data_IF_900335969029
#
_entry.id   IF_900335969029
#
_cell.length_a   1.000
_cell.length_b   1.000
_cell.length_c   1.000
_cell.angle_alpha   90.00
_cell.angle_beta   90.00
_cell.angle_gamma   90.00
#
_symmetry.space_group_name_H-M   'P 1'
#
loop_
_entity.id
_entity.type
_entity.pdbx_description
1 polymer ?
#
# COMPACT_ATOMS: atom_id res chain seq x y z
N UNK A 1 13.74 9.24 28.86
CA UNK A 1 14.97 8.96 27.50
C UNK A 1 14.51 7.52 26.97
N UNK A 2 14.06 6.26 28.22
CA UNK A 2 13.73 4.87 27.33
C UNK A 2 12.44 5.16 26.68
N UNK A 3 11.30 5.65 26.81
CA UNK A 3 10.45 5.85 25.62
C UNK A 3 10.47 6.40 24.35
N UNK A 4 11.64 7.32 24.06
CA UNK A 4 12.51 8.11 22.89
C UNK A 4 12.78 6.91 22.13
N UNK A 5 13.74 6.21 22.56
CA UNK A 5 14.75 5.01 22.48
C UNK A 5 13.25 3.73 21.97
N UNK A 6 12.27 3.80 22.32
CA UNK A 6 11.62 2.75 22.05
C UNK A 6 10.44 3.63 21.37
N UNK A 7 10.25 4.48 21.25
CA UNK A 7 9.48 5.06 19.92
C UNK A 7 10.03 5.22 18.32
N UNK A 8 11.10 5.79 18.32
CA UNK A 8 12.06 5.61 17.35
C UNK A 8 12.73 4.28 16.81
N UNK A 9 12.82 3.45 18.11
CA UNK A 9 13.09 1.60 17.43
C UNK A 9 11.58 1.43 16.87
N UNK A 10 11.05 1.91 17.29
CA UNK A 10 9.19 1.19 16.87
C UNK A 10 9.37 2.09 15.37
N UNK A 11 9.82 2.87 15.41
CA UNK A 11 9.74 3.68 13.79
C UNK A 11 10.38 3.02 12.79
N UNK A 12 11.70 2.68 13.30
CA UNK A 12 12.68 1.98 12.44
C UNK A 12 12.64 0.49 12.08
N UNK A 13 11.97 0.26 12.64
CA UNK A 13 11.25 -1.05 12.77
C UNK A 13 10.32 -1.26 11.58
N UNK A 14 9.40 -0.23 12.30
CA UNK A 14 7.86 -0.36 11.66
C UNK A 14 8.70 -0.02 9.71
N UNK A 15 9.41 1.16 9.32
CA UNK A 15 9.79 1.39 8.61
C UNK A 15 10.69 0.27 7.63
N UNK A 16 11.20 -0.50 8.38
CA UNK A 16 11.57 -1.82 7.64
C UNK A 16 10.67 -2.63 7.31
N UNK A 17 9.27 -2.97 8.22
CA UNK A 17 8.24 -3.88 7.85
C UNK A 17 7.81 -3.74 6.16
N UNK A 18 7.41 -1.88 6.54
CA UNK A 18 6.77 -0.94 5.16
C UNK A 18 7.62 -1.23 4.14
N UNK A 19 8.82 -1.12 4.13
CA UNK A 19 9.77 -1.52 3.32
C UNK A 19 9.79 -2.90 2.39
N UNK A 20 9.72 -3.46 3.31
CA UNK A 20 9.57 -5.22 2.91
C UNK A 20 8.30 -5.37 2.45
N UNK A 21 7.46 -4.77 3.09
CA UNK A 21 5.72 -5.25 2.27
C UNK A 21 5.23 -4.43 1.29
N UNK A 22 6.60 -2.92 0.57
CA UNK A 22 6.38 -2.17 -0.52
C UNK A 22 7.20 -3.07 -1.65
N UNK A 23 7.99 -4.02 -0.99
CA UNK A 23 8.42 -4.59 -1.91
C UNK A 23 8.14 -6.19 -2.11
N UNK A 24 6.94 -6.68 -1.43
CA UNK A 24 6.34 -7.86 -1.65
C UNK A 24 5.20 -7.56 -2.84
N UNK A 25 4.39 -6.13 -2.07
CA UNK A 25 3.31 -5.54 -3.35
C UNK A 25 4.14 -5.50 -4.68
N UNK A 26 5.06 -5.26 -4.67
CA UNK A 26 5.46 -5.89 -6.25
C UNK A 26 5.65 -6.74 -6.84
N UNK A 27 5.38 -7.70 -5.64
CA UNK A 27 5.34 -9.39 -6.75
C UNK A 27 3.74 -9.71 -6.41
N UNK A 28 3.76 -9.71 -5.75
CA UNK A 28 2.13 -10.31 -5.34
C UNK A 28 0.93 -9.18 -4.65
N UNK A 29 -0.11 -9.84 -4.72
CA UNK A 29 -0.90 -8.86 -4.50
C UNK A 29 -0.95 -7.80 -3.15
N UNK A 30 -1.24 -6.42 -2.59
CA UNK A 30 -1.01 -6.48 -1.62
C UNK A 30 -1.97 -6.33 -0.54
N UNK A 31 -3.02 -7.70 -0.67
CA UNK A 31 -4.00 -7.84 0.39
C UNK A 31 -3.16 -8.76 0.80
N UNK A 32 -2.45 -9.96 -0.25
CA UNK A 32 -1.78 -11.25 0.00
C UNK A 32 -0.92 -11.23 0.99
N UNK A 33 -0.37 -9.96 0.75
CA UNK A 33 1.15 -9.55 1.68
C UNK A 33 0.27 -9.12 2.90
N UNK A 34 -0.43 -8.47 2.98
CA UNK A 34 -0.57 -8.18 4.34
C UNK A 34 -1.99 -9.43 5.00
N UNK A 35 -2.04 -9.98 4.73
CA UNK A 35 -2.91 -11.61 4.78
C UNK A 35 -1.66 -12.80 5.65
N UNK A 36 -0.43 -12.88 4.53
CA UNK A 36 0.53 -13.32 5.16
C UNK A 36 1.53 -12.86 6.26
N UNK A 37 1.63 -11.27 6.06
CA UNK A 37 1.92 -10.50 6.85
C UNK A 37 1.16 -10.46 8.84
N UNK A 38 -0.32 -10.73 8.63
CA UNK A 38 -0.93 -11.16 9.82
C UNK A 38 -0.85 -12.18 10.36
N UNK A 39 -0.75 -13.24 9.67
CA UNK A 39 -0.71 -14.88 9.85
C UNK A 39 1.18 -14.96 10.67
N UNK A 40 2.12 -14.44 9.64
CA UNK A 40 3.83 -14.61 10.13
C UNK A 40 3.35 -14.18 11.60
N UNK A 41 3.08 -12.77 11.96
CA UNK A 41 2.87 -11.65 13.05
C UNK A 41 2.00 -12.53 14.13
N UNK A 42 1.14 -13.49 13.87
CA UNK A 42 0.36 -14.19 15.33
C UNK A 42 1.10 -15.54 15.43
N UNK A 43 1.95 -15.81 14.30
CA UNK A 43 2.69 -16.95 15.17
C UNK A 43 3.72 -16.30 15.76
N UNK A 44 4.52 -15.35 15.20
CA UNK A 44 5.66 -14.69 16.31
C UNK A 44 4.81 -14.12 17.33
N UNK A 45 4.25 -13.87 17.37
CA UNK A 45 3.55 -13.26 18.38
C UNK A 45 3.11 -14.85 19.72
N UNK A 46 2.20 -15.15 18.97
CA UNK A 46 1.82 -16.43 19.82
C UNK A 46 3.19 -17.29 20.87
N UNK A 47 4.44 -17.55 19.56
CA UNK A 47 5.42 -17.77 20.37
C UNK A 47 5.89 -16.78 21.72
N UNK A 48 6.13 -15.94 20.99
CA UNK A 48 6.22 -14.66 22.18
C UNK A 48 5.34 -14.67 23.35
N UNK A 49 4.16 -15.29 23.29
CA UNK A 49 3.50 -15.36 24.84
C UNK A 49 4.33 -16.49 25.89
N UNK A 50 4.98 -17.41 25.21
CA UNK A 50 5.73 -18.58 25.89
C UNK A 50 7.37 -17.97 26.84
N UNK A 51 7.75 -17.12 26.03
CA UNK A 51 9.05 -16.19 26.65
C UNK A 51 8.45 -14.93 28.05
N UNK A 52 7.32 -13.79 26.98
CA UNK A 52 6.66 -12.91 27.70
C UNK A 52 5.27 -13.16 28.40
N UNK A 53 5.31 -13.57 29.84
CA UNK A 53 3.93 -14.35 30.49
C UNK A 53 3.53 -13.14 30.50
N UNK A 54 1.93 -13.09 29.75
CA UNK A 54 1.00 -12.46 30.36
C UNK A 54 -0.63 -12.83 31.50
N UNK A 55 -1.21 -12.22 31.60
CA UNK A 55 -2.25 -12.40 32.22
C UNK A 55 -3.17 -12.32 30.95
N UNK A 56 -4.46 -13.64 31.12
CA UNK A 56 -5.40 -13.41 30.46
C UNK A 56 -6.39 -12.71 31.13
N UNK A 57 -7.23 -11.61 30.19
CA UNK A 57 -8.06 -10.95 30.73
C UNK A 57 -9.14 -10.20 30.00
N UNK A 58 -10.52 -10.43 29.95
CA UNK A 58 -11.36 -9.86 28.64
C UNK A 58 -11.05 -8.57 28.49
N UNK A 59 -10.29 -7.66 29.42
CA UNK A 59 -9.95 -6.18 29.33
C UNK A 59 -9.24 -6.61 27.93
N UNK A 60 -8.14 -7.31 28.06
CA UNK A 60 -6.95 -7.67 27.34
C UNK A 60 -7.30 -8.23 25.84
N UNK A 61 -8.26 -9.00 26.00
CA UNK A 61 -9.05 -9.38 24.43
C UNK A 61 -9.98 -8.14 23.52
N UNK A 62 -10.44 -7.77 24.32
CA UNK A 62 -11.11 -6.94 24.07
C UNK A 62 -10.94 -5.94 23.44
N UNK A 63 -9.71 -4.95 24.26
CA UNK A 63 -8.95 -3.96 23.69
C UNK A 63 -7.46 -4.42 22.48
N UNK A 64 -7.46 -5.49 22.31
CA UNK A 64 -6.70 -6.65 21.37
C UNK A 64 -7.84 -6.03 20.40
N UNK A 65 -8.88 -6.73 20.13
CA UNK A 65 -9.46 -7.70 18.82
C UNK A 65 -10.41 -5.56 18.24
N UNK A 66 -10.53 -4.98 18.91
CA UNK A 66 -10.99 -3.79 18.55
C UNK A 66 -9.90 -3.11 17.60
N UNK A 67 -8.68 -2.91 18.58
CA UNK A 67 -7.21 -2.65 18.08
C UNK A 67 -7.26 -3.41 16.78
N UNK A 68 -7.65 -4.71 16.10
CA UNK A 68 -7.37 -5.48 15.20
C UNK A 68 -8.09 -5.06 14.26
N UNK A 69 -9.49 -4.54 14.49
CA UNK A 69 -10.37 -4.14 13.21
C UNK A 69 -10.06 -2.83 12.82
N UNK A 70 -9.74 -1.53 13.59
CA UNK A 70 -9.04 -0.50 13.55
C UNK A 70 -7.89 -0.57 12.62
N UNK A 71 -6.84 -1.54 12.81
CA UNK A 71 -5.66 -1.82 12.10
C UNK A 71 -5.75 -2.61 10.65
N UNK A 72 -6.76 -3.67 10.86
CA UNK A 72 -7.16 -3.77 9.33
C UNK A 72 -7.62 -2.79 8.50
N UNK A 73 -9.02 -2.17 8.34
CA UNK A 73 -9.76 -1.40 8.17
C UNK A 73 -8.73 0.34 7.57
N UNK A 74 -7.73 0.47 8.49
CA UNK A 74 -6.82 1.24 8.99
C UNK A 74 -6.18 1.19 6.74
N UNK A 75 -5.11 -0.16 7.05
CA UNK A 75 -4.73 -0.57 6.28
C UNK A 75 -5.01 -0.92 5.03
N UNK A 76 -6.59 -1.43 4.70
CA UNK A 76 -7.08 -1.46 3.41
C UNK A 76 -7.67 0.07 3.31
N UNK A 77 -7.92 1.08 3.83
CA UNK A 77 -8.27 2.02 3.54
C UNK A 77 -6.53 2.70 2.83
N UNK A 78 -5.67 2.45 3.56
CA UNK A 78 -4.10 3.22 3.08
C UNK A 78 -3.99 2.81 1.80
N UNK A 79 -3.71 1.72 1.52
CA UNK A 79 -4.04 1.09 0.09
C UNK A 79 -4.55 1.17 -0.72
N UNK A 80 -5.56 1.40 -0.56
CA UNK A 80 -6.87 2.01 -1.24
C UNK A 80 -6.64 3.56 -1.76
N UNK A 81 -5.89 4.26 -0.54
CA UNK A 81 -6.22 5.82 -0.99
C UNK A 81 -4.88 5.76 -1.91
N UNK A 82 -3.24 5.12 -1.99
CA UNK A 82 -2.36 4.78 -2.36
C UNK A 82 -2.22 4.46 -3.82
N UNK A 83 -3.60 3.61 -4.20
CA UNK A 83 -3.91 3.09 -5.71
C UNK A 83 -4.48 4.05 -6.36
N UNK A 84 -5.18 4.75 -6.07
CA UNK A 84 -6.38 5.90 -6.57
C UNK A 84 -5.25 7.45 -6.79
N UNK A 85 -4.83 7.63 -5.55
CA UNK A 85 -3.73 9.41 -5.61
C UNK A 85 -2.02 9.19 -5.32
N UNK A 86 -1.57 10.35 -5.55
CA UNK A 86 0.00 10.54 -5.27
C UNK A 86 0.35 9.56 -4.23
N UNK A 87 1.66 9.21 -3.85
CA UNK A 87 2.34 8.40 -2.38
C UNK A 87 2.57 9.96 -2.10
N UNK A 88 3.10 10.64 -2.27
CA UNK A 88 3.87 11.48 -2.05
C UNK A 88 2.96 12.87 -1.00
N UNK A 89 1.80 12.97 -1.05
CA UNK A 89 1.18 13.19 -0.69
C UNK A 89 0.23 12.66 0.38
N UNK A 90 -0.64 11.89 0.04
CA UNK A 90 -1.13 10.53 0.77
C UNK A 90 -0.38 10.04 1.66
N UNK A 91 0.75 10.02 1.73
CA UNK A 91 1.37 8.54 2.92
C UNK A 91 1.75 9.92 3.61
N UNK A 92 2.59 10.96 3.69
CA UNK A 92 2.74 12.22 4.74
C UNK A 92 1.63 12.58 5.39
N UNK A 93 0.35 12.68 4.67
CA UNK A 93 -1.40 13.12 5.13
C UNK A 93 -1.44 12.19 6.08
N UNK A 94 -2.03 10.59 5.41
CA UNK A 94 -1.84 9.83 7.00
C UNK A 94 -0.74 9.61 8.00
N UNK A 95 0.61 9.56 8.02
CA UNK A 95 1.33 9.47 8.79
C UNK A 95 0.85 10.99 9.96
N UNK A 96 0.84 12.15 9.89
CA UNK A 96 0.72 12.76 10.02
C UNK A 96 -0.80 13.00 11.03
N UNK A 97 -1.65 12.47 10.28
CA UNK A 97 -2.89 12.20 11.01
C UNK A 97 -3.10 11.46 12.18
N UNK A 98 -2.13 10.08 11.85
CA UNK A 98 -1.72 9.16 12.76
C UNK A 98 -1.12 9.19 14.47
N UNK A 99 -0.35 10.84 13.80
CA UNK A 99 0.25 11.19 14.92
C UNK A 99 -0.52 11.98 16.03
N UNK A 100 -1.57 12.92 15.20
CA UNK A 100 -2.64 13.89 15.44
C UNK A 100 -3.64 13.75 16.36
N UNK A 101 -4.15 11.82 16.43
CA UNK A 101 -4.72 11.70 17.32
C UNK A 101 -4.34 10.93 18.41
N UNK A 102 -3.18 10.39 18.66
CA UNK A 102 -3.24 10.31 20.01
C UNK A 102 -2.73 11.37 20.69
N UNK A 103 -2.08 12.35 19.91
CA UNK A 103 -1.35 13.44 20.66
C UNK A 103 -2.74 14.14 21.42
N UNK A 104 -3.77 14.87 20.10
CA UNK A 104 -5.08 15.30 20.33
C UNK A 104 -5.78 14.55 21.79
N UNK A 105 -6.01 13.07 21.99
CA UNK A 105 -6.37 12.23 23.22
C UNK A 105 -5.62 12.41 24.42
N UNK A 106 -4.32 12.49 24.35
CA UNK A 106 -3.29 12.63 25.44
C UNK A 106 -3.48 13.87 26.06
N UNK A 107 -3.67 14.97 25.16
CA UNK A 107 -3.95 16.56 25.50
C UNK A 107 -5.36 16.41 26.36
N UNK A 108 -6.48 15.59 26.03
CA UNK A 108 -7.85 16.30 26.33
C UNK A 108 -7.74 14.75 27.55
N UNK A 109 -6.97 14.17 27.60
CA UNK A 109 -7.15 13.12 28.87
C UNK A 109 -6.15 13.40 29.84
N UNK A 110 -5.50 14.58 30.04
CA UNK A 110 -4.69 15.13 30.99
C UNK A 110 -3.14 14.99 31.27
N UNK A 111 -2.60 14.44 29.43
CA UNK A 111 -1.30 14.01 29.97
C UNK A 111 -0.92 15.72 30.11
N UNK A 112 0.30 15.54 31.26
CA UNK A 112 1.14 16.73 31.73
C UNK A 112 2.39 17.03 30.61
N UNK A 113 1.81 17.64 29.54
CA UNK A 113 3.61 17.87 28.71
C UNK A 113 4.35 18.99 29.37
N UNK A 114 5.47 18.63 29.49
CA UNK A 114 6.53 19.33 29.67
C UNK A 114 6.38 20.96 28.39
N UNK A 115 6.53 21.71 28.82
CA UNK A 115 6.42 23.44 27.48
C UNK A 115 7.41 22.46 26.40
N UNK A 116 8.59 22.23 26.47
CA UNK A 116 9.65 21.77 25.53
C UNK A 116 9.05 20.50 24.37
N UNK A 117 8.01 19.94 25.24
CA UNK A 117 7.50 18.89 24.08
C UNK A 117 6.33 19.40 23.22
N UNK A 118 5.57 20.70 23.09
CA UNK A 118 4.98 21.28 21.82
C UNK A 118 5.31 21.75 20.63
N UNK A 119 6.78 22.49 21.50
CA UNK A 119 7.53 22.84 19.58
C UNK A 119 8.15 21.57 19.32
N UNK A 120 8.65 20.46 20.32
CA UNK A 120 8.86 19.15 19.31
C UNK A 120 7.97 18.64 18.86
N UNK A 121 6.93 18.57 19.70
CA UNK A 121 5.64 17.83 18.34
C UNK A 121 5.55 18.38 17.17
N UNK A 122 5.24 19.47 16.92
CA UNK A 122 5.61 20.54 15.70
C UNK A 122 6.21 20.23 15.13
N UNK A 123 7.96 19.93 15.41
CA UNK A 123 8.95 19.51 14.40
C UNK A 123 8.88 18.89 14.16
N UNK A 124 8.31 17.49 14.99
CA UNK A 124 8.26 16.28 14.47
C UNK A 124 7.30 15.65 13.49
N UNK A 125 5.98 16.35 13.70
CA UNK A 125 4.68 16.76 12.42
C UNK A 125 5.68 17.27 11.32
N UNK A 126 6.18 18.54 11.54
CA UNK A 126 6.72 18.86 10.35
C UNK A 126 7.73 18.02 9.06
N UNK A 127 8.67 17.07 9.96
CA UNK A 127 9.55 15.89 9.81
C UNK A 127 8.96 15.26 9.10
N UNK A 128 7.90 14.68 9.68
CA UNK A 128 7.13 13.58 8.91
C UNK A 128 6.44 13.96 7.38
N UNK A 129 5.93 14.97 7.52
CA UNK A 129 5.86 15.67 6.50
C UNK A 129 6.89 16.24 5.15
N UNK A 130 7.84 16.31 5.87
CA UNK A 130 9.37 16.61 4.58
C UNK A 130 10.06 15.02 4.72
N UNK A 131 10.14 13.96 5.11
CA UNK A 131 10.33 13.29 4.64
C UNK A 131 9.92 12.03 4.07
N UNK A 132 8.28 12.15 4.18
CA UNK A 132 7.36 11.76 2.89
C UNK A 132 7.33 11.95 2.07
N UNK A 133 7.93 13.31 1.79
CA UNK A 133 7.64 14.28 0.28
C UNK A 133 8.40 13.53 -0.26
N UNK A 134 8.33 13.22 -1.38
CA UNK A 134 8.76 12.50 -2.73
C UNK A 134 8.28 13.60 -3.89
N UNK A 135 9.29 14.23 -4.36
CA UNK A 135 8.93 15.18 -5.74
C UNK A 135 8.69 14.66 -6.55
N UNK A 136 7.47 14.78 -6.96
CA UNK A 136 6.82 14.02 -8.46
C UNK A 136 7.11 15.28 -9.57
N UNK A 137 7.58 14.23 -10.50
CA UNK A 137 7.78 15.49 -12.06
C UNK A 137 6.74 15.54 -12.92
N UNK A 138 5.53 15.07 -12.24
CA UNK A 138 4.49 15.66 -12.93
C UNK A 138 3.61 16.19 -11.64
N UNK A 139 2.70 17.31 -11.31
CA UNK A 139 1.99 17.60 -10.35
C UNK A 139 0.92 17.42 -10.42
N UNK A 140 0.13 15.47 -10.17
CA UNK A 140 -0.99 15.16 -10.18
C UNK A 140 -1.56 15.56 -8.86
N UNK A 141 -2.61 16.20 -8.90
CA UNK A 141 -3.78 16.68 -8.00
C UNK A 141 -4.36 15.75 -6.99
N UNK A 142 -4.18 15.44 -5.90
CA UNK A 142 -5.02 14.38 -4.82
C UNK A 142 -6.62 14.40 -5.33
N UNK A 143 -7.07 13.28 -5.46
CA UNK A 143 -8.79 13.67 -5.43
C UNK A 143 -9.16 13.48 -3.92
N UNK A 144 -10.13 14.13 -3.95
CA UNK A 144 -11.08 14.29 -2.54
C UNK A 144 -11.43 12.90 -2.08
N UNK A 145 -11.09 11.59 -2.91
CA UNK A 145 -11.49 10.37 -2.10
C UNK A 145 -10.41 10.05 -1.88
N UNK A 146 -9.11 10.09 -2.47
CA UNK A 146 -7.92 10.27 -1.77
C UNK A 146 -7.59 10.56 -0.50
N UNK A 147 -7.84 11.80 -0.33
CA UNK A 147 -7.70 12.66 0.44
C UNK A 147 -8.29 12.22 1.85
N UNK A 148 -9.61 11.85 1.89
CA UNK A 148 -10.41 11.54 2.63
C UNK A 148 -9.93 9.90 3.45
N UNK A 149 -9.34 8.96 2.23
CA UNK A 149 -9.16 8.07 2.79
C UNK A 149 -7.74 7.79 3.68
N UNK A 150 -6.89 8.54 3.44
CA UNK A 150 -5.82 8.92 3.80
C UNK A 150 -5.77 9.49 5.22
N UNK A 151 -7.09 10.28 5.64
CA UNK A 151 -7.11 11.20 6.89
C UNK A 151 -7.77 10.06 7.61
N UNK A 152 -8.79 9.34 7.13
CA UNK A 152 -9.46 8.26 7.85
C UNK A 152 -8.56 7.20 8.02
N UNK A 153 -7.48 6.54 7.09
CA UNK A 153 -7.03 5.49 7.49
C UNK A 153 -5.70 5.86 8.34
N UNK A 154 -5.37 7.27 8.75
CA UNK A 154 -4.51 7.70 9.76
C UNK A 154 -5.20 7.93 10.94
N UNK A 155 -6.49 8.45 10.96
CA UNK A 155 -6.98 8.59 12.15
C UNK A 155 -7.44 6.86 13.12
N UNK A 156 -7.47 5.74 11.80
CA UNK A 156 -7.14 4.59 12.30
C UNK A 156 -6.59 3.82 13.15
N UNK A 157 -5.35 4.81 12.34
CA UNK A 157 -4.14 4.15 12.76
C UNK A 157 -3.63 4.72 14.48
N UNK A 158 -3.95 6.17 14.78
CA UNK A 158 -3.83 6.74 15.56
C UNK A 158 -4.89 6.34 16.65
N UNK A 159 -6.03 5.69 16.30
CA UNK A 159 -6.65 4.80 17.03
C UNK A 159 -6.48 3.68 17.42
N UNK A 160 -5.77 2.92 16.66
CA UNK A 160 -5.06 1.68 16.80
C UNK A 160 -4.10 1.90 18.30
N UNK A 161 -3.45 2.80 18.46
CA UNK A 161 -2.34 3.31 19.51
C UNK A 161 -3.10 3.31 20.70
N UNK A 162 -4.01 4.35 20.64
CA UNK A 162 -5.00 4.58 21.67
C UNK A 162 -5.84 3.44 22.48
N UNK A 163 -6.03 2.50 21.93
CA UNK A 163 -6.81 1.24 22.06
C UNK A 163 -5.87 0.20 22.67
N UNK A 164 -4.56 0.12 22.29
CA UNK A 164 -3.49 -0.91 22.61
C UNK A 164 -3.33 0.06 24.02
N UNK A 165 -3.15 1.29 23.89
CA UNK A 165 -2.60 1.85 25.06
C UNK A 165 -3.91 1.38 26.39
N UNK A 166 -4.99 0.98 26.27
CA UNK A 166 -5.80 1.09 26.98
C UNK A 166 -6.13 -0.51 27.68
N UNK A 167 -4.81 -1.02 27.31
CA UNK A 167 -4.85 -2.58 27.47
C UNK A 167 -4.26 -2.85 29.05
N UNK A 168 -4.57 -3.97 29.84
CA UNK A 168 -3.62 -3.93 31.14
C UNK A 168 -2.68 -4.10 31.10
N UNK A 169 -1.89 -3.98 31.83
CA UNK A 169 0.10 -4.03 31.75
C UNK A 169 0.71 -4.86 31.45
N UNK A 170 -0.21 -5.69 32.63
CA UNK A 170 -0.16 -7.21 33.45
C UNK A 170 -0.42 -8.41 31.82
N UNK A 171 -0.87 -7.62 31.28
CA UNK A 171 -1.83 -8.49 30.11
C UNK A 171 -0.52 -8.91 29.10
N UNK A 172 0.70 -8.57 29.16
CA UNK A 172 1.83 -9.47 28.25
C UNK A 172 1.69 -8.98 26.78
N UNK A 173 1.79 -9.95 26.03
CA UNK A 173 1.29 -9.80 24.52
C UNK A 173 0.39 -10.32 24.27
N UNK A 174 -0.87 -10.81 24.96
CA UNK A 174 -2.00 -11.09 25.11
C UNK A 174 -2.79 -10.11 23.32
N UNK A 175 -2.84 -9.04 24.01
CA UNK A 175 -3.27 -7.96 23.57
C UNK A 175 -2.92 -8.08 21.59
N UNK A 176 -1.79 -7.84 21.16
CA UNK A 176 -1.21 -7.82 20.27
C UNK A 176 -1.63 -9.26 19.36
N UNK A 177 -1.46 -10.30 20.37
CA UNK A 177 -2.33 -11.76 19.32
C UNK A 177 -3.40 -11.38 19.28
N UNK A 178 -4.15 -11.14 20.20
CA UNK A 178 -5.64 -10.92 20.16
C UNK A 178 -5.58 -10.17 18.56
N UNK A 179 -5.24 -8.80 18.51
CA UNK A 179 -4.53 -8.09 17.71
C UNK A 179 -4.80 -8.95 16.16
N UNK A 180 -3.98 -9.00 15.68
CA UNK A 180 -3.62 -10.21 14.73
C UNK A 180 -4.44 -11.18 14.35
N UNK A 181 -5.02 -11.87 15.46
CA UNK A 181 -6.00 -12.87 14.69
C UNK A 181 -7.18 -12.45 13.90
N UNK A 182 -7.35 -11.48 14.76
CA UNK A 182 -9.09 -10.56 14.38
C UNK A 182 -8.53 -9.67 12.83
N UNK A 183 -7.14 -9.14 12.99
CA UNK A 183 -7.01 -8.68 11.67
C UNK A 183 -6.71 -9.33 10.44
N UNK A 184 -5.78 -10.97 10.65
CA UNK A 184 -5.57 -11.98 10.10
C UNK A 184 -7.08 -12.58 9.70
N UNK A 185 -8.42 -13.08 10.32
CA UNK A 185 -9.27 -13.18 10.09
C UNK A 185 -10.17 -12.34 9.12
N UNK A 186 -10.37 -10.70 9.41
CA UNK A 186 -10.33 -9.89 8.87
C UNK A 186 -10.03 -10.11 7.63
N UNK A 187 -9.02 -10.06 7.41
CA UNK A 187 -7.93 -10.00 5.69
C UNK A 187 -7.62 -11.42 4.95
N UNK A 188 -8.44 -12.90 5.36
CA UNK A 188 -8.35 -13.84 5.19
C UNK A 188 -10.59 -13.95 4.71
N UNK A 189 -10.95 -13.20 5.45
CA UNK A 189 -12.36 -12.69 4.51
C UNK A 189 -12.71 -12.22 3.40
N UNK A 190 -11.86 -11.28 3.61
CA UNK A 190 -11.74 -10.42 2.57
C UNK A 190 -11.30 -10.81 1.39
N UNK A 191 -10.29 -11.89 1.29
CA UNK A 191 -9.52 -12.32 -0.09
C UNK A 191 -10.77 -13.48 -0.78
N UNK A 192 -11.45 -13.99 0.29
CA UNK A 192 -12.40 -15.53 0.16
C UNK A 192 -13.10 -14.58 -0.54
N UNK A 193 -14.32 -13.75 0.06
CA UNK A 193 -15.07 -12.48 -0.23
C UNK A 193 -14.53 -12.03 -2.25
N UNK A 194 -13.48 -11.96 -2.17
CA UNK A 194 -13.42 -11.19 -3.28
C UNK A 194 -13.05 -12.60 -4.42
N UNK A 195 -12.44 -13.62 -3.82
CA UNK A 195 -12.69 -14.21 -4.80
C UNK A 195 -13.89 -14.90 -5.57
N UNK A 196 -14.54 -15.19 -4.37
CA UNK A 196 -16.38 -15.85 -4.30
C UNK A 196 -16.98 -14.76 -5.57
N UNK A 197 -16.96 -13.45 -5.41
CA UNK A 197 -17.55 -12.25 -6.33
C UNK A 197 -17.07 -12.36 -8.20
N UNK A 198 -15.30 -12.18 -7.54
CA UNK A 198 -14.92 -12.62 -8.69
C UNK A 198 -15.46 -13.90 -9.83
N UNK A 199 -15.28 -15.42 -8.76
CA UNK A 199 -15.52 -16.27 -9.29
C UNK A 199 -16.86 -16.71 -10.14
N UNK A 200 -18.39 -15.59 -9.44
CA UNK A 200 -19.65 -15.44 -9.75
C UNK A 200 -19.44 -14.81 -10.98
N UNK A 201 -18.74 -14.19 -11.12
CA UNK A 201 -18.64 -12.54 -12.05
C UNK A 201 -18.21 -12.98 -13.58
N UNK A 202 -17.15 -14.30 -13.54
CA UNK A 202 -17.15 -14.64 -14.46
C UNK A 202 -17.69 -16.26 -15.20
N UNK A 203 -18.66 -16.56 -13.89
CA UNK A 203 -20.32 -17.69 -14.62
C UNK A 203 -20.95 -17.02 -15.46
N UNK A 204 -21.50 -15.53 -14.84
CA UNK A 204 -22.63 -14.86 -15.00
C UNK A 204 -22.35 -13.85 -16.64
N UNK A 205 -20.79 -13.77 -17.02
CA UNK A 205 -20.42 -13.83 -18.24
C UNK A 205 -20.18 -14.87 -19.03
N UNK A 206 -20.02 -15.85 -18.39
CA UNK A 206 -19.74 -17.22 -19.75
C UNK A 206 -21.26 -17.65 -19.61
N UNK A 207 -22.11 -17.40 -19.00
CA UNK A 207 -24.22 -17.71 -19.25
C UNK A 207 -24.69 -16.36 -19.86
N UNK A 208 -23.86 -15.38 -20.45
CA UNK A 208 -24.55 -14.56 -20.95
C UNK A 208 -24.89 -15.00 -22.19
N UNK A 209 -25.95 -15.12 -22.70
CA UNK A 209 -26.30 -15.64 -23.88
C UNK A 209 -25.45 -15.02 -25.37
N UNK A 210 -24.89 -15.49 -26.01
CA UNK A 210 -23.76 -14.86 -27.39
C UNK A 210 -25.03 -13.98 -27.98
N UNK A 211 -25.45 -13.28 -27.54
CA UNK A 211 -26.34 -12.08 -28.91
C UNK A 211 -25.65 -12.68 -29.89
N UNK A 212 -26.36 -13.34 -31.08
CA UNK A 212 -26.31 -14.11 -32.59
C UNK A 212 -26.32 -12.41 -33.18
N UNK A 213 -24.92 -12.40 -33.80
CA UNK A 213 -24.62 -10.91 -34.61
C UNK A 213 -25.32 -11.75 -35.58
N UNK A 214 -26.86 -12.01 -35.75
CA UNK A 214 -27.40 -12.25 -36.86
C UNK A 214 -27.15 -10.86 -37.75
N UNK A 215 -25.84 -10.53 -38.41
CA UNK A 215 -25.90 -9.68 -39.21
C UNK A 215 -26.60 -9.53 -40.34
N UNK A 216 -27.92 -9.85 -40.87
CA UNK A 216 -28.45 -9.64 -42.00
C UNK A 216 -28.46 -8.08 -42.34
N UNK A 217 -27.47 -7.64 -42.59
CA UNK A 217 -27.47 -6.58 -43.33
C UNK A 217 -28.32 -6.52 -44.79
N UNK A 218 -29.16 -6.35 -45.21
CA UNK A 218 -29.62 -6.13 -46.23
C UNK A 218 -29.42 -4.56 -46.77
N UNK A 219 -27.82 -4.70 -47.62
CA UNK A 219 -28.50 -3.31 -48.62
C UNK A 219 -29.09 -3.16 -49.00
N UNK A 220 -29.57 -1.82 -49.00
CA UNK A 220 -30.95 -1.38 -50.07
C UNK A 220 -30.29 -1.43 -51.25
N UNK A 221 -30.59 -1.43 -52.33
CA UNK A 221 -30.68 -1.75 -53.56
C UNK A 221 -31.22 -0.01 -54.22
N UNK A 222 -30.43 0.63 -54.66
CA UNK A 222 -31.02 2.11 -55.02
C UNK A 222 -31.46 1.49 -56.90
N UNK A 223 -32.63 1.36 -57.30
CA UNK A 223 -33.38 1.21 -58.52
C UNK A 223 -33.08 2.65 -58.95
N UNK A 224 -32.43 2.35 -60.36
CA UNK A 224 -32.42 3.57 -61.62
C UNK A 224 -31.44 4.39 -61.91
N UNK A 225 -30.65 3.95 -62.84
CA UNK A 225 -29.89 5.14 -63.56
C UNK A 225 -29.55 4.14 -65.04
N UNK A 226 -29.47 4.82 -66.00
CA UNK A 226 -29.61 4.48 -67.32
C UNK A 226 -28.60 4.66 -67.90
N UNK A 227 -28.16 3.84 -68.34
CA UNK A 227 -26.52 3.77 -69.51
C UNK A 227 -26.54 5.07 -70.60
N UNK A 228 -25.22 5.67 -70.26
CA UNK A 228 -24.50 6.49 -71.13
C UNK A 228 -23.39 6.01 -71.27
N UNK A 229 -23.37 6.14 -72.79
CA UNK A 229 -21.89 5.84 -73.93
C UNK A 229 -20.93 6.62 -73.44
N UNK A 230 -20.20 5.21 -73.50
CA UNK A 230 -18.68 5.26 -74.20
C UNK A 230 -18.08 6.42 -74.69
N UNK A 231 -16.98 6.88 -74.00
CA UNK A 231 -15.27 7.14 -74.85
C UNK A 231 -14.39 6.22 -74.29
N UNK A 232 -13.70 5.80 -75.66
CA UNK A 232 -12.59 5.40 -75.30
C UNK A 232 -11.41 6.04 -75.05
N UNK A 233 -10.58 6.10 -73.96
CA UNK A 233 -9.43 6.37 -73.96
C UNK A 233 -7.75 5.49 -73.72
N UNK A 234 -6.78 5.20 -74.51
CA UNK A 234 -5.70 3.84 -74.02
C UNK A 234 -4.94 3.72 -73.32
N UNK A 235 -4.86 2.88 -72.67
CA UNK A 235 -4.23 1.91 -71.65
C UNK A 235 -2.59 2.64 -71.74
N UNK A 236 -2.98 2.97 -70.15
CA UNK A 236 -1.60 3.16 -69.76
C UNK A 236 -0.83 2.65 -68.88
N UNK A 237 0.28 2.25 -69.07
CA UNK A 237 1.54 1.20 -68.32
C UNK A 237 1.74 1.59 -67.05
N UNK A 238 0.93 1.15 -66.62
CA UNK A 238 0.98 1.93 -64.91
C UNK A 238 0.48 0.58 -63.51
N UNK A 239 0.22 -0.57 -64.42
CA UNK A 239 -0.43 -1.62 -64.15
C UNK A 239 0.48 -2.79 -63.28
N UNK A 240 1.95 -2.88 -63.77
CA UNK A 240 2.85 -3.91 -62.68
C UNK A 240 3.25 -2.95 -61.73
N UNK A 241 4.00 -2.21 -61.67
CA UNK A 241 4.34 -1.20 -60.90
C UNK A 241 3.80 -0.92 -59.39
N UNK A 242 2.14 -0.87 -59.55
CA UNK A 242 1.21 -0.96 -58.25
C UNK A 242 0.82 -2.16 -57.94
N UNK A 243 1.13 -2.86 -58.74
CA UNK A 243 0.29 -4.54 -58.48
C UNK A 243 1.93 -4.49 -57.34
N UNK A 244 3.15 -4.72 -58.02
CA UNK A 244 4.63 -4.82 -56.96
C UNK A 244 4.32 -4.01 -55.60
N UNK A 245 3.84 -2.96 -55.74
CA UNK A 245 3.66 -1.79 -54.52
C UNK A 245 2.32 -2.70 -53.77
N UNK A 246 1.60 -2.71 -53.89
CA UNK A 246 0.50 -3.53 -53.05
C UNK A 246 1.01 -4.96 -52.51
N UNK A 247 1.43 -5.96 -53.08
CA UNK A 247 2.17 -6.96 -52.59
C UNK A 247 3.50 -6.25 -51.50
N UNK A 248 4.16 -5.61 -51.81
CA UNK A 248 5.43 -5.26 -51.03
C UNK A 248 4.40 -5.15 -49.73
N UNK A 249 3.09 -3.88 -49.72
CA UNK A 249 2.71 -3.28 -48.62
C UNK A 249 2.30 -4.29 -47.78
N UNK A 250 1.18 -5.45 -48.50
CA UNK A 250 0.72 -6.69 -48.12
C UNK A 250 1.77 -7.57 -46.79
N UNK A 251 2.77 -7.66 -47.77
CA UNK A 251 3.80 -8.44 -46.90
C UNK A 251 4.64 -7.82 -45.89
N UNK A 252 4.84 -6.48 -45.76
CA UNK A 252 4.90 -5.71 -44.72
C UNK A 252 4.35 -5.34 -43.79
N UNK A 253 3.01 -5.10 -44.21
CA UNK A 253 1.88 -5.69 -42.74
C UNK A 253 1.38 -6.95 -42.53
N UNK A 254 1.96 -7.84 -42.82
CA UNK A 254 1.68 -9.27 -42.59
C UNK A 254 2.87 -9.61 -41.66
N UNK A 255 4.16 -8.97 -42.14
CA UNK A 255 5.63 -8.91 -41.10
C UNK A 255 5.62 -8.45 -39.88
N UNK A 256 4.83 -6.95 -39.83
CA UNK A 256 4.49 -6.23 -39.09
C UNK A 256 4.09 -6.76 -37.88
N UNK A 257 2.60 -7.28 -38.30
CA UNK A 257 1.46 -8.13 -37.42
C UNK A 257 2.35 -9.50 -36.86
N UNK A 258 2.70 -10.05 -37.71
CA UNK A 258 3.67 -11.94 -36.78
C UNK A 258 4.85 -10.89 -36.08
N UNK A 259 5.42 -9.86 -36.33
CA UNK A 259 6.72 -9.29 -35.00
C UNK A 259 5.99 -8.86 -34.04
N UNK A 260 4.94 -7.67 -34.18
CA UNK A 260 4.02 -7.86 -33.16
C UNK A 260 3.45 -8.73 -31.91
N UNK A 261 2.84 -9.83 -32.89
CA UNK A 261 2.12 -10.78 -32.10
C UNK A 261 3.31 -11.63 -31.12
N UNK A 262 4.50 -11.75 -31.83
CA UNK A 262 5.96 -12.64 -31.32
C UNK A 262 6.25 -11.54 -30.01
N UNK A 263 6.06 -10.06 -29.93
CA UNK A 263 6.46 -9.30 -29.50
C UNK A 263 5.74 -9.40 -27.57
N UNK A 264 4.32 -9.33 -27.96
CA UNK A 264 3.27 -9.82 -27.71
C UNK A 264 3.19 -11.10 -26.66
N UNK A 265 3.63 -12.02 -27.09
CA UNK A 265 3.60 -13.70 -26.47
C UNK A 265 5.14 -13.40 -25.83
N UNK A 266 6.21 -12.79 -26.43
CA UNK A 266 7.34 -12.48 -25.54
C UNK A 266 7.12 -12.16 -24.02
N UNK A 267 6.68 -10.77 -24.47
CA UNK A 267 6.22 -10.27 -23.15
C UNK A 267 5.51 -10.82 -22.66
N UNK A 268 4.33 -11.30 -22.54
CA UNK A 268 3.26 -12.89 -22.42
C UNK A 268 4.02 -13.23 -21.59
N UNK A 269 5.20 -14.16 -22.37
CA UNK A 269 5.76 -15.71 -21.48
C UNK A 269 6.96 -14.75 -20.44
N UNK A 270 7.79 -13.97 -20.79
CA UNK A 270 8.66 -13.27 -19.84
C UNK A 270 7.71 -12.27 -18.89
N UNK A 271 6.94 -12.05 -18.47
CA UNK A 271 5.75 -11.80 -17.76
C UNK A 271 4.78 -13.32 -16.96
N UNK A 272 4.84 -13.87 -17.19
CA UNK A 272 4.48 -15.25 -16.90
C UNK A 272 5.67 -16.37 -16.02
N UNK A 273 6.30 -15.61 -16.82
CA UNK A 273 8.15 -16.39 -15.89
C UNK A 273 8.47 -15.99 -14.66
N UNK A 274 8.44 -14.41 -14.74
CA UNK A 274 8.70 -13.82 -13.70
C UNK A 274 7.66 -13.63 -12.41
N UNK A 275 6.08 -13.77 -12.58
CA UNK A 275 5.19 -14.31 -12.58
C UNK A 275 5.76 -15.92 -10.93
N UNK A 276 6.34 -16.65 -11.92
CA UNK A 276 6.58 -17.59 -11.35
C UNK A 276 7.70 -17.70 -10.29
N UNK A 277 8.99 -16.83 -10.74
CA UNK A 277 10.38 -16.62 -10.16
C UNK A 277 9.61 -15.93 -9.11
N UNK A 278 8.82 -14.65 -9.12
CA UNK A 278 8.69 -13.73 -8.15
C UNK A 278 7.53 -14.41 -6.84
N UNK A 279 6.72 -15.51 -6.91
CA UNK A 279 6.02 -15.72 -5.69
C UNK A 279 6.53 -15.83 -4.71
N UNK A 280 7.65 -17.43 -5.05
CA UNK A 280 8.51 -17.49 -3.58
C UNK A 280 9.08 -16.05 -3.10
N UNK A 281 9.69 -15.16 -3.67
CA UNK A 281 10.69 -14.26 -3.53
C UNK A 281 9.32 -13.07 -2.68
N UNK A 282 8.20 -12.80 -3.03
CA UNK A 282 6.85 -12.47 -2.67
C UNK A 282 6.66 -12.95 -1.84
N UNK A 283 6.29 -14.56 -1.04
CA UNK A 283 5.85 -14.71 0.35
C UNK A 283 7.26 -14.81 1.02
N UNK A 284 8.53 -14.67 0.91
CA UNK A 284 8.99 -14.52 2.16
C UNK A 284 9.27 -12.72 2.26
N UNK A 285 9.33 -12.16 1.53
CA UNK A 285 9.49 -10.28 1.83
C UNK A 285 8.22 -10.56 2.81
N UNK A 286 6.85 -11.26 2.18
CA UNK A 286 5.67 -10.80 3.45
C UNK A 286 5.86 -11.12 4.40
N UNK A 287 6.34 -12.54 4.69
CA UNK A 287 6.33 -12.83 6.00
C UNK A 287 7.54 -12.48 6.62
N UNK A 288 8.98 -11.39 5.89
CA UNK A 288 9.79 -10.95 6.67
C UNK A 288 9.43 -9.42 7.15
N UNK A 289 8.33 -9.06 6.58
CA UNK A 289 7.20 -7.77 6.88
C UNK A 289 6.33 -8.57 8.10
N UNK A 290 5.91 -8.86 7.90
CA UNK A 290 4.64 -9.47 9.66
C UNK A 290 5.78 -10.03 10.31
N UNK A 291 6.83 -10.07 10.28
CA UNK A 291 7.97 -10.66 11.45
C UNK A 291 8.03 -9.53 11.93
N UNK A 292 8.51 -8.55 11.32
CA UNK A 292 9.60 -7.08 11.40
C UNK A 292 7.97 -6.09 12.35
N UNK A 293 7.34 -6.12 11.59
CA UNK A 293 5.85 -5.76 12.09
C UNK A 293 5.54 -5.77 13.05
N UNK A 294 5.42 -6.97 13.56
CA UNK A 294 4.98 -7.50 15.09
C UNK A 294 5.86 -7.58 16.20
N UNK A 295 7.50 -7.24 15.41
CA UNK A 295 8.58 -6.95 16.66
C UNK A 295 8.09 -5.11 16.59
N UNK A 296 7.92 -4.22 15.76
CA UNK A 296 7.34 -3.40 15.66
C UNK A 296 6.22 -2.78 17.13
N UNK A 297 5.08 -3.33 16.20
CA UNK A 297 3.92 -4.01 17.81
C UNK A 297 4.51 -4.09 19.08
N UNK A 298 5.61 -5.08 19.50
CA UNK A 298 5.80 -5.04 20.66
C UNK A 298 6.93 -4.58 21.51
N UNK A 299 7.89 -3.41 20.67
CA UNK A 299 8.70 -2.52 20.70
C UNK A 299 7.57 -1.24 21.12
N UNK A 300 6.67 -0.98 20.01
CA UNK A 300 5.59 0.39 20.60
C UNK A 300 4.70 -0.01 22.27
N UNK A 301 4.16 -1.49 22.18
CA UNK A 301 3.46 -1.57 23.19
C UNK A 301 4.60 -1.29 24.49
N UNK A 302 5.96 -1.95 24.58
CA UNK A 302 6.61 -1.86 25.66
C UNK A 302 6.93 -0.05 25.80
N UNK A 303 6.95 0.18 25.04
CA UNK A 303 7.28 1.82 25.29
C UNK A 303 5.92 2.48 25.44
N UNK A 304 4.59 2.59 24.83
CA UNK A 304 3.60 3.06 25.76
C UNK A 304 3.40 2.36 26.84
N UNK A 305 3.71 1.30 27.67
CA UNK A 305 4.15 0.72 28.99
C UNK A 305 4.61 1.42 29.97
N UNK A 306 5.92 1.74 29.55
CA UNK A 306 7.10 2.75 30.07
C UNK A 306 7.36 3.81 30.35
N UNK A 307 6.02 4.94 29.38
CA UNK A 307 5.89 6.55 28.82
C UNK A 307 4.53 6.70 28.44
N UNK A 308 4.80 7.81 27.99
CA UNK A 308 3.41 8.23 27.46
C UNK A 308 3.12 8.26 26.52
N UNK A 309 1.76 7.23 25.82
CA UNK A 309 1.42 7.83 24.87
C UNK A 309 1.62 8.76 23.75
N UNK A 310 1.21 9.28 24.28
CA UNK A 310 1.76 11.26 23.03
C UNK A 310 2.89 10.77 22.77
N UNK A 311 4.37 11.09 23.43
CA UNK A 311 5.69 10.73 22.93
C UNK A 311 5.85 9.64 21.49
N UNK A 312 5.41 8.37 22.42
CA UNK A 312 5.75 6.98 21.55
C UNK A 312 4.87 6.90 20.40
N UNK A 313 3.56 7.77 19.89
CA UNK A 313 3.06 7.47 19.39
C UNK A 313 3.51 8.54 17.78
N UNK A 314 4.19 9.64 18.13
CA UNK A 314 4.49 10.94 17.78
C UNK A 314 5.79 10.16 17.23
N UNK A 315 6.78 9.95 17.82
CA UNK A 315 7.76 9.36 17.24
C UNK A 315 7.61 7.83 16.58
N UNK A 316 6.65 7.20 16.70
CA UNK A 316 6.35 5.82 15.83
C UNK A 316 6.01 6.33 14.54
N UNK A 317 5.16 7.71 14.45
CA UNK A 317 4.78 7.65 13.35
C UNK A 317 6.10 8.68 12.47
N UNK A 318 7.13 8.69 12.58
CA UNK A 318 8.64 8.98 12.08
C UNK A 318 8.89 7.53 11.23
N UNK A 319 7.62 6.67 10.96
CA UNK A 319 8.54 5.11 10.70
C UNK A 319 8.65 5.74 9.02
N UNK A 320 8.41 6.51 8.20
CA UNK A 320 9.14 7.00 6.55
C UNK A 320 10.13 7.03 6.74
N UNK A 321 10.89 7.91 7.76
CA UNK A 321 12.43 7.98 8.11
C UNK A 321 13.03 6.40 7.90
N UNK A 322 12.94 5.47 8.38
CA UNK A 322 13.10 4.01 8.12
C UNK A 322 13.05 3.27 6.75
N UNK A 323 11.64 3.87 6.10
CA UNK A 323 11.65 3.50 5.06
C UNK A 323 12.23 4.06 3.94
N UNK A 324 12.58 5.30 3.88
CA UNK A 324 13.78 5.93 3.14
C UNK A 324 15.04 5.75 3.65
N UNK A 325 15.37 5.83 4.59
CA UNK A 325 17.01 4.86 5.01
C UNK A 325 17.38 3.63 4.51
N UNK A 326 16.36 2.66 4.61
CA UNK A 326 16.29 1.60 3.82
C UNK A 326 16.47 1.56 2.00
N UNK A 327 15.56 2.52 1.47
CA UNK A 327 15.36 2.48 0.24
C UNK A 327 16.87 2.89 -0.12
N UNK A 328 17.46 4.02 0.47
CA UNK A 328 18.74 4.68 -0.38
C UNK A 328 19.85 3.44 0.07
N UNK A 329 19.65 2.43 1.70
CA UNK A 329 20.54 1.73 1.64
C UNK A 329 20.93 0.62 0.50
N UNK A 330 19.52 -0.39 0.26
CA UNK A 330 19.51 -1.39 0.06
C UNK A 330 19.45 -1.15 -1.54
N UNK A 331 18.39 -0.02 -1.85
CA UNK A 331 17.97 0.63 -3.80
C UNK A 331 18.88 1.18 -3.83
N UNK A 332 19.99 1.80 -3.30
CA UNK A 332 20.39 2.61 -3.59
C UNK A 332 20.25 4.15 -4.12
N UNK A 333 19.13 4.35 -3.90
CA UNK A 333 18.25 5.71 -4.19
C UNK A 333 18.55 6.78 -3.57
N UNK A 334 18.87 7.82 -4.24
CA UNK A 334 19.31 9.34 -3.60
C UNK A 334 18.13 9.60 -2.93
N UNK A 335 18.06 9.78 -1.83
CA UNK A 335 17.73 10.67 -0.90
C UNK A 335 17.68 12.43 -1.23
N UNK A 336 16.27 12.66 -1.60
CA UNK A 336 16.14 14.45 -1.85
C UNK A 336 16.53 15.45 -0.32
N UNK A 337 17.18 16.40 -1.13
CA UNK A 337 17.44 17.38 0.13
C UNK A 337 16.88 17.78 1.10
N UNK A 338 14.95 18.00 0.31
CA UNK A 338 13.91 18.06 1.33
C UNK A 338 13.83 17.17 2.28
N UNK A 339 13.93 15.53 2.07
CA UNK A 339 13.79 14.65 2.77
C UNK A 339 14.98 14.23 3.58
N UNK A 340 16.57 15.17 3.56
CA UNK A 340 17.63 15.09 4.46
C UNK A 340 17.20 16.09 5.44
N UNK A 341 16.39 17.31 5.38
CA UNK A 341 16.20 17.94 5.97
C UNK A 341 14.88 17.40 7.24
N UNK A 342 14.11 16.80 6.33
CA UNK A 342 13.14 16.15 7.27
C UNK A 342 13.77 15.17 8.42
N UNK A 343 14.89 14.42 7.82
CA UNK A 343 15.64 13.53 8.91
C UNK A 343 16.20 13.93 9.98
N UNK A 344 17.07 15.23 9.58
CA UNK A 344 17.76 16.40 10.55
C UNK A 344 16.54 16.98 11.34
N UNK A 345 15.35 17.05 11.11
CA UNK A 345 14.02 17.74 12.01
C UNK A 345 13.73 16.46 12.73
N UNK A 346 13.60 15.16 12.61
CA UNK A 346 13.08 14.51 13.38
C UNK A 346 14.33 14.20 14.06
N UNK A 347 15.19 13.92 14.26
CA UNK A 347 16.42 13.56 15.26
C UNK A 347 16.51 14.98 15.96
N UNK A 348 16.25 16.24 15.47
CA UNK A 348 16.27 17.51 16.59
C UNK A 348 14.65 17.54 17.52
N UNK A 349 13.90 17.42 17.11
CA UNK A 349 12.14 16.74 17.70
C UNK A 349 12.34 15.68 18.19
N UNK A 350 12.87 14.41 18.19
CA UNK A 350 13.33 13.25 19.38
C UNK A 350 14.66 13.89 20.61
N UNK A 351 15.20 14.37 20.41
CA UNK A 351 16.16 14.86 21.27
C UNK A 351 15.45 16.27 22.06
N UNK A 352 14.44 16.76 21.55
CA UNK A 352 13.63 17.66 22.72
C UNK A 352 12.80 16.89 23.22
N UNK A 353 12.27 15.93 22.56
CA UNK A 353 11.29 14.86 23.49
C UNK A 353 12.02 14.30 24.49
N UNK A 354 12.99 13.70 24.02
CA UNK A 354 14.45 13.33 25.11
C UNK A 354 14.31 14.17 26.13
N UNK A 355 14.52 15.07 26.18
CA UNK A 355 14.89 16.15 27.51
C UNK A 355 13.72 16.89 27.97
N UNK A 356 12.49 16.78 27.56
CA UNK A 356 11.00 16.64 27.84
C UNK A 356 10.62 15.86 29.03
N UNK A 357 11.14 14.76 28.44
CA UNK A 357 10.41 13.21 29.24
C UNK A 357 11.50 12.90 30.74
#
# INVERSE_FOLDING_TARGET
MITVVLGLAGALVYGAADFLGGLAARRISAVRVTAIGALSGVVLLALGTLVVPGEWSEGALFWGAISGVTGAAAIALLYACLAIGPMSILSPLTAVTSAIVPLTWGLVTGSELNAIAYPAFALALVAVVLVGFVPAKEAVRPTAAGLSMATISGTLIGAFYILIDQTPDDSGLIPLVANRVVNATIMITLIVVLAVVAGRRHILAADAPLAVLDGTHGAPHPLGATPTLIEHTPASTTTARDAAAATAAETATATASRTSLSQRDGVVRASAAALRGGWRGGLMLAIGCGVLDAIANIVVLVGLRVGDLTIVSVLTALYPAGTILLAALVLRERIARLQWIGLVLALAASAMLALSS
#
